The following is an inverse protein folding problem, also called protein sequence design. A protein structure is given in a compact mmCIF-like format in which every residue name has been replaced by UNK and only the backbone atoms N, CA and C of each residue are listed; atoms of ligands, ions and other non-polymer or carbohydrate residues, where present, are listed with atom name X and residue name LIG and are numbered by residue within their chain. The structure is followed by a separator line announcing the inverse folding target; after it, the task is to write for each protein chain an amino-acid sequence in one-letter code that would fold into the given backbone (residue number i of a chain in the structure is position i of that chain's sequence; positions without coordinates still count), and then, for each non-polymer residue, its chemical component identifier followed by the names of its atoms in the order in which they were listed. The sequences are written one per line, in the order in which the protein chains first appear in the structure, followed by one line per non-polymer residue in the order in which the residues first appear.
data_IF_124457437864
#
_entry.id   IF_124457437864
#
_cell.length_a   1.000
_cell.length_b   1.000
_cell.length_c   1.000
_cell.angle_alpha   90.00
_cell.angle_beta   90.00
_cell.angle_gamma   90.00
#
_symmetry.space_group_name_H-M   'P 1'
#
loop_
_entity.id
_entity.type
_entity.pdbx_description
1 polymer ?
#
# COMPACT_ATOMS: atom_id res chain seq x y z
N UNK A 1 10.20 -5.48 -3.15
CA UNK A 1 8.94 -6.30 -2.18
C UNK A 1 8.34 -7.21 -3.17
N UNK A 2 8.41 -8.58 -2.27
CA UNK A 2 7.31 -9.86 -3.03
C UNK A 2 6.02 -9.34 -2.69
N UNK A 3 5.32 -10.32 -3.43
CA UNK A 3 3.82 -10.06 -3.82
C UNK A 3 3.64 -10.52 -2.53
N UNK A 4 4.31 -11.48 -1.91
CA UNK A 4 3.81 -12.71 -0.30
C UNK A 4 3.75 -11.26 0.68
N UNK A 5 5.31 -10.55 0.76
CA UNK A 5 5.40 -9.34 1.35
C UNK A 5 4.43 -8.55 1.48
N UNK A 6 3.79 -8.36 0.23
CA UNK A 6 2.82 -7.36 0.52
C UNK A 6 1.35 -7.43 0.93
N UNK A 7 1.21 -8.72 0.69
CA UNK A 7 -0.49 -9.51 1.04
C UNK A 7 -0.45 -9.43 2.47
N UNK A 8 0.95 -10.24 3.10
CA UNK A 8 1.34 -9.70 4.77
C UNK A 8 0.99 -8.71 5.08
N UNK A 9 2.14 -7.56 4.89
CA UNK A 9 1.92 -6.56 5.40
C UNK A 9 -0.30 -5.93 5.29
N UNK A 10 -0.45 -6.11 3.75
CA UNK A 10 -1.66 -5.70 3.88
C UNK A 10 -3.18 -6.24 4.82
N UNK A 11 -2.84 -8.16 4.63
CA UNK A 11 -3.32 -8.39 6.07
C UNK A 11 -3.23 -8.08 7.58
N UNK A 12 -2.07 -7.75 7.68
CA UNK A 12 -1.94 -7.04 9.50
C UNK A 12 -2.64 -5.80 9.43
N UNK A 13 -2.99 -5.09 8.24
CA UNK A 13 -4.11 -3.93 8.48
C UNK A 13 -5.03 -3.96 9.50
N UNK A 14 -4.87 -2.89 10.80
CA UNK A 14 -6.25 -2.43 11.25
C UNK A 14 -6.15 -1.25 11.71
N UNK A 15 -7.84 -1.06 11.38
CA UNK A 15 -8.91 -1.74 11.37
C UNK A 15 -9.17 -2.70 9.98
N UNK A 16 -9.02 -3.86 9.82
CA UNK A 16 -9.32 -5.02 9.02
C UNK A 16 -10.49 -3.80 7.65
N UNK A 17 -10.01 -4.00 6.49
CA UNK A 17 -10.89 -3.53 5.72
C UNK A 17 -12.05 -4.48 5.33
N UNK A 18 -13.49 -4.12 4.55
CA UNK A 18 -14.45 -4.64 4.58
C UNK A 18 -14.30 -5.61 3.89
N UNK A 19 -14.89 -6.93 3.87
CA UNK A 19 -14.43 -8.43 3.05
C UNK A 19 -14.61 -7.81 1.25
N UNK A 20 -15.15 -6.77 0.78
CA UNK A 20 -15.50 -6.46 -0.76
C UNK A 20 -14.17 -5.76 -1.02
N UNK A 21 -13.51 -4.97 -0.05
CA UNK A 21 -12.45 -3.88 -0.05
C UNK A 21 -11.12 -4.51 -0.30
N UNK A 22 -10.77 -5.54 0.77
CA UNK A 22 -10.13 -6.46 0.91
C UNK A 22 -9.63 -7.33 -0.17
N UNK A 23 -10.86 -7.76 -0.76
CA UNK A 23 -10.57 -8.68 -1.67
C UNK A 23 -10.20 -8.03 -2.97
N UNK A 24 -10.73 -6.83 -3.25
CA UNK A 24 -10.20 -6.04 -4.44
C UNK A 24 -8.84 -5.74 -4.11
N UNK A 25 -8.04 -5.35 -2.77
CA UNK A 25 -6.75 -4.80 -2.68
C UNK A 25 -5.78 -6.49 -3.33
N UNK A 26 -6.24 -7.66 -2.65
CA UNK A 26 -6.02 -9.22 -2.65
C UNK A 26 -6.06 -9.06 -4.34
N UNK A 27 -6.68 -9.27 -4.85
CA UNK A 27 -6.67 -9.02 -6.38
C UNK A 27 -5.64 -8.33 -7.63
N UNK A 28 -5.62 -7.43 -6.93
CA UNK A 28 -4.69 -5.64 -7.45
C UNK A 28 -3.63 -6.75 -7.65
N UNK A 29 -2.95 -6.88 -6.09
CA UNK A 29 -1.53 -7.38 -5.95
C UNK A 29 -1.45 -8.92 -6.78
N UNK A 30 -2.24 -9.87 -6.79
CA UNK A 30 -2.38 -10.80 -7.56
C UNK A 30 -1.84 -11.32 -8.61
N UNK A 31 -2.63 -10.03 -9.71
CA UNK A 31 -3.05 -9.28 -11.07
C UNK A 31 -2.05 -8.43 -11.38
N UNK A 32 -0.77 -7.85 -10.41
CA UNK A 32 -0.39 -7.15 -10.86
C UNK A 32 1.51 -7.70 -11.02
N UNK A 33 2.72 -7.37 -11.73
CA UNK A 33 3.99 -7.94 -11.68
C UNK A 33 4.71 -6.96 -10.75
N UNK A 34 5.20 -7.20 -9.81
CA UNK A 34 5.91 -6.91 -8.53
C UNK A 34 7.17 -6.48 -8.82
N UNK A 35 8.16 -5.40 -8.37
CA UNK A 35 9.33 -5.53 -8.40
C UNK A 35 10.00 -5.57 -7.13
N UNK A 36 11.15 -6.85 -6.73
CA UNK A 36 11.35 -7.16 -5.55
C UNK A 36 12.17 -6.36 -5.45
N UNK A 37 12.53 -5.27 -5.53
CA UNK A 37 13.51 -4.17 -5.79
C UNK A 37 12.95 -2.64 -5.02
N UNK A 38 11.52 -2.48 -5.63
CA UNK A 38 10.65 -1.14 -5.31
C UNK A 38 10.41 -1.15 -3.58
N UNK A 39 10.62 -0.65 -2.83
CA UNK A 39 10.04 -0.66 -2.05
C UNK A 39 8.68 -0.34 -1.41
N UNK A 40 8.08 -0.52 0.42
CA UNK A 40 6.86 -0.90 0.05
C UNK A 40 5.55 0.17 -0.37
N UNK A 41 6.27 1.14 0.10
CA UNK A 41 5.48 2.85 -0.06
C UNK A 41 5.00 2.73 -1.53
N UNK A 42 6.17 2.80 -2.22
CA UNK A 42 6.26 3.10 -3.63
C UNK A 42 5.31 1.87 -4.60
N UNK A 43 5.48 0.71 -3.90
CA UNK A 43 4.95 -0.35 -4.28
C UNK A 43 3.34 -0.29 -4.53
N UNK A 44 2.74 -0.04 -3.40
CA UNK A 44 1.43 0.43 -2.72
C UNK A 44 0.81 1.40 -3.67
N UNK A 45 1.82 2.75 -4.26
CA UNK A 45 1.35 3.97 -4.36
C UNK A 45 1.18 3.33 -6.15
N UNK A 46 2.20 2.81 -6.70
CA UNK A 46 2.03 1.98 -7.82
C UNK A 46 0.93 1.17 -8.51
N UNK A 47 0.38 0.64 -7.48
CA UNK A 47 -0.89 -0.26 -7.46
C UNK A 47 -1.69 0.06 -7.48
N UNK A 48 -2.19 1.70 -6.09
CA UNK A 48 -3.27 2.66 -6.64
C UNK A 48 -3.06 3.30 -7.64
N UNK A 49 -2.21 3.81 -8.20
CA UNK A 49 -2.44 4.85 -9.42
C UNK A 49 -2.96 3.68 -11.15
N UNK A 50 -2.33 2.19 -10.81
CA UNK A 50 -2.63 1.70 -11.61
C UNK A 50 -4.14 1.22 -11.64
N UNK A 51 -4.71 0.96 -10.45
CA UNK A 51 -6.04 0.93 -10.36
C UNK A 51 -6.81 2.28 -11.18
N UNK A 52 -6.70 3.49 -10.34
CA UNK A 52 -6.88 4.19 -10.89
C UNK A 52 -7.11 4.92 -12.37
N UNK A 53 -5.58 4.23 -12.97
CA UNK A 53 -5.76 4.11 -13.98
C UNK A 53 -6.99 3.40 -15.47
N UNK A 54 -7.06 2.37 -14.59
CA UNK A 54 -8.20 1.38 -14.94
C UNK A 54 -9.78 2.16 -15.10
N UNK A 55 -10.26 3.03 -13.67
CA UNK A 55 -10.65 3.45 -13.88
C UNK A 55 -10.96 4.58 -14.25
N UNK A 56 -10.51 5.63 -15.02
CA UNK A 56 -10.35 6.63 -15.45
C UNK A 56 -10.62 6.43 -16.77
N UNK A 57 -10.47 5.48 -17.47
CA UNK A 57 -10.94 5.19 -18.83
C UNK A 57 -12.62 4.95 -19.29
N UNK A 58 -12.80 4.60 -18.07
CA UNK A 58 -14.41 4.16 -18.24
C UNK A 58 -15.66 5.59 -18.40
N UNK A 59 -16.82 5.16 -19.41
CA UNK A 59 -17.63 6.20 -19.26
C UNK A 59 -18.37 6.16 -18.21
N UNK A 60 -18.91 4.80 -17.74
CA UNK A 60 -20.14 4.47 -17.00
C UNK A 60 -19.35 4.47 -15.33
N UNK A 61 -20.23 5.04 -14.32
CA UNK A 61 -19.93 4.80 -13.06
C UNK A 61 -20.68 3.38 -12.47
N UNK A 62 -20.86 2.84 -11.12
CA UNK A 62 -21.58 2.17 -10.69
C UNK A 62 -20.64 1.92 -9.55
N UNK A 63 -21.59 0.44 -8.89
CA UNK A 63 -21.38 -0.12 -7.57
C UNK A 63 -19.46 -0.84 -8.04
N UNK A 64 -19.54 -1.46 -8.76
CA UNK A 64 -17.75 -2.16 -9.33
C UNK A 64 -17.08 -0.82 -9.58
N UNK A 65 -17.38 0.00 -10.30
CA UNK A 65 -16.52 1.76 -10.59
C UNK A 65 -16.27 2.26 -8.88
N UNK A 66 -17.27 2.64 -8.04
CA UNK A 66 -16.82 3.28 -6.82
C UNK A 66 -16.11 1.86 -6.20
N UNK A 67 -16.21 0.52 -5.99
CA UNK A 67 -15.26 -0.19 -5.33
C UNK A 67 -13.55 0.06 -5.69
N UNK A 68 -13.78 0.06 -7.13
CA UNK A 68 -12.17 0.25 -7.44
C UNK A 68 -11.51 1.67 -7.11
N UNK A 69 -12.40 2.62 -7.37
CA UNK A 69 -12.13 3.71 -7.04
C UNK A 69 -11.14 3.46 -5.23
N UNK A 70 -12.17 3.41 -4.57
CA UNK A 70 -11.95 2.74 -2.67
C UNK A 70 -10.62 1.73 -3.01
N UNK A 71 -10.35 0.85 -3.43
CA UNK A 71 -9.24 0.36 -4.12
C UNK A 71 -8.04 0.99 -3.79
N UNK A 72 -8.34 1.51 -5.16
CA UNK A 72 -7.00 3.18 -5.35
C UNK A 72 -6.51 3.77 -4.58
N UNK A 73 -8.24 4.42 -3.89
CA UNK A 73 -7.69 5.19 -2.31
C UNK A 73 -6.72 4.99 -1.30
N UNK A 74 -7.57 3.33 -0.75
CA UNK A 74 -6.66 2.51 0.23
C UNK A 74 -5.53 2.09 -0.36
N UNK A 75 -4.96 1.96 -1.37
CA UNK A 75 -3.73 1.87 -1.62
C UNK A 75 -3.14 3.39 -1.78
N UNK A 76 -3.32 3.88 -2.04
CA UNK A 76 -2.60 5.30 -1.71
C UNK A 76 -2.81 5.71 0.00
N UNK A 77 -3.87 5.90 0.42
CA UNK A 77 -3.54 5.97 2.06
C UNK A 77 -2.70 5.03 2.57
N UNK A 78 -2.37 3.55 1.88
CA UNK A 78 -1.50 2.39 2.66
C UNK A 78 -0.03 2.99 2.44
N UNK A 79 -0.11 3.62 1.52
CA UNK A 79 1.43 3.86 0.86
C UNK A 79 1.87 4.95 1.51
N UNK A 80 1.20 5.92 2.09
CA UNK A 80 1.52 6.54 2.91
C UNK A 80 1.39 6.42 4.44
N UNK A 81 1.08 5.22 5.03
CA UNK A 81 0.95 4.62 6.28
C UNK A 81 2.13 4.08 6.63
N UNK A 82 2.91 2.85 4.95
CA UNK A 82 3.99 2.54 5.09
C UNK A 82 5.14 3.50 5.06
N UNK A 83 4.86 4.70 4.41
CA UNK A 83 6.04 5.62 4.45
C UNK A 83 6.34 6.13 6.22
N UNK A 84 5.19 6.26 6.91
CA UNK A 84 5.41 6.00 8.15
C UNK A 84 5.87 5.81 8.98
N UNK A 85 6.00 4.21 8.67
CA UNK A 85 6.27 3.54 9.74
C UNK A 85 7.77 3.18 9.49
N UNK A 86 7.94 3.99 7.96
CA UNK A 86 9.59 3.71 7.92
C UNK A 86 10.33 4.53 8.00
N UNK A 87 9.63 5.59 8.21
CA UNK A 87 10.37 7.29 8.98
C UNK A 87 10.33 6.93 10.19
N UNK A 88 9.50 6.28 11.04
CA UNK A 88 9.44 6.09 12.68
C UNK A 88 10.57 5.04 12.86
N UNK A 89 10.58 3.83 12.31
CA UNK A 89 12.47 3.24 12.16
C UNK A 89 13.04 4.12 11.85
N UNK A 90 13.36 4.63 11.41
CA UNK A 90 14.19 5.74 10.93
C UNK A 90 15.03 6.46 11.85
N UNK A 91 14.04 7.08 12.05
CA UNK A 91 14.03 8.16 13.71
C UNK A 91 14.46 7.38 14.92
N UNK A 92 13.97 6.09 14.87
CA UNK A 92 14.56 5.57 16.32
C UNK A 92 15.84 5.19 15.58
N UNK A 93 16.36 4.42 14.57
CA UNK A 93 17.33 3.98 14.94
C UNK A 93 18.24 5.28 14.68
N UNK A 94 18.26 6.47 14.28
CA UNK A 94 19.10 8.01 14.77
C UNK A 94 19.37 8.43 15.77
N UNK A 95 18.07 7.67 16.61
CA UNK A 95 18.11 8.06 18.00
C UNK A 95 18.99 7.49 18.55
N UNK A 96 19.06 6.14 18.40
CA UNK A 96 20.09 5.30 19.12
C UNK A 96 21.57 5.67 18.67
N UNK A 97 21.49 6.05 17.68
CA UNK A 97 23.14 6.48 17.16
C UNK A 97 23.71 8.23 17.51
N UNK A 98 22.69 8.62 17.95
CA UNK A 98 23.10 10.05 18.75
C UNK A 98 23.48 9.46 20.28
N UNK A 99 22.54 8.99 21.05
CA UNK A 99 22.68 8.33 22.13
C UNK A 99 24.07 7.48 22.42
N UNK A 100 24.11 6.65 21.46
CA UNK A 100 25.41 6.19 21.34
C UNK A 100 27.04 6.88 20.94
N UNK A 101 26.68 8.36 20.11
CA UNK A 101 27.94 8.84 20.24
C UNK A 101 28.01 9.68 21.17
N UNK A 102 26.97 9.79 22.37
CA UNK A 102 27.45 10.74 23.84
C UNK A 102 27.96 9.93 24.79
N UNK A 103 28.37 9.42 24.05
CA UNK A 103 29.20 7.79 25.30
C UNK A 103 30.75 8.29 25.80
#
# INVERSE_FOLDING_TARGET
MTRREVLAWLEARRPVPPDALRAGLEAAVTGAELSPTVPLPDQLALLGRRVLGRVVGRPAGGRELALELLVADAFITYAFEAQSEMDAAGLAALAERIAGSER
#
